data_IF_326956147939
#
_entry.id   IF_326956147939
#
_cell.length_a   1.000
_cell.length_b   1.000
_cell.length_c   1.000
_cell.angle_alpha   90.00
_cell.angle_beta   90.00
_cell.angle_gamma   90.00
#
_symmetry.space_group_name_H-M   'P 1'
#
loop_
_entity.id
_entity.type
_entity.pdbx_description
1 polymer ?
#
# COMPACT_ATOMS: atom_id res chain seq x y z
N UNK A 1 10.01 -5.27 5.30
CA UNK A 1 9.20 -6.63 6.15
C UNK A 1 8.24 -6.94 4.58
N UNK A 2 7.61 -8.56 4.17
CA UNK A 2 6.91 -8.71 3.69
C UNK A 2 5.64 -8.73 4.22
N UNK A 3 4.40 -8.46 3.61
CA UNK A 3 3.06 -8.63 3.92
C UNK A 3 2.33 -9.70 3.03
N UNK A 4 1.57 -10.62 3.48
CA UNK A 4 0.57 -11.28 2.56
C UNK A 4 -0.36 -10.50 2.08
N UNK A 5 -1.24 -10.89 1.06
CA UNK A 5 -2.97 -10.58 0.69
C UNK A 5 -2.67 -9.45 0.92
N UNK A 6 -1.62 -8.57 0.02
CA UNK A 6 -1.54 -6.81 0.03
C UNK A 6 -2.86 -6.88 -1.42
N UNK A 7 -3.69 -5.35 -1.22
CA UNK A 7 -4.86 -5.25 -2.19
C UNK A 7 -3.82 -3.95 -2.71
N UNK A 8 -4.51 -3.59 -3.88
CA UNK A 8 -3.78 -2.54 -4.88
C UNK A 8 -5.61 -2.28 -5.08
N UNK A 9 -6.21 -0.84 -4.36
CA UNK A 9 -7.26 -1.23 -4.17
C UNK A 9 -7.94 0.99 -4.55
N UNK A 10 -7.86 1.09 -5.64
CA UNK A 10 -8.27 2.88 -5.59
C UNK A 10 -9.36 3.23 -4.84
N UNK A 11 -10.35 2.36 -4.69
CA UNK A 11 -11.37 2.69 -3.44
C UNK A 11 -11.09 3.08 -2.37
N UNK A 12 -9.98 2.48 -1.46
CA UNK A 12 -9.60 2.05 -0.31
C UNK A 12 -9.01 3.51 0.28
N UNK A 13 -9.53 4.07 -0.53
CA UNK A 13 -9.49 6.05 0.16
C UNK A 13 -7.13 6.41 0.39
N UNK A 14 -7.21 6.37 1.98
CA UNK A 14 -5.65 6.47 2.40
C UNK A 14 -4.94 5.02 2.19
N UNK A 15 -5.79 4.30 2.57
CA UNK A 15 -5.17 2.58 2.50
C UNK A 15 -5.07 2.53 4.32
N UNK A 16 -4.55 1.22 4.31
CA UNK A 16 -4.29 0.08 5.61
C UNK A 16 -2.92 -0.22 5.50
N UNK A 17 -2.39 0.22 6.49
CA UNK A 17 -0.87 -0.11 6.82
C UNK A 17 -0.96 -1.14 8.32
N UNK A 18 -0.68 -2.51 8.16
CA UNK A 18 -0.42 -3.47 9.47
C UNK A 18 0.66 -3.20 10.36
N UNK A 19 0.09 -2.66 11.49
CA UNK A 19 1.07 -2.51 12.81
C UNK A 19 2.63 -3.18 12.60
N UNK A 20 2.32 -4.57 12.19
CA UNK A 20 3.74 -5.51 12.20
C UNK A 20 4.66 -4.72 11.28
N UNK A 21 4.31 -3.97 10.45
CA UNK A 21 5.44 -2.92 9.56
C UNK A 21 5.82 -1.96 10.05
N UNK A 22 5.89 -1.59 11.49
CA UNK A 22 6.67 -1.27 12.61
C UNK A 22 6.41 0.47 12.71
N UNK A 23 5.24 0.50 12.25
CA UNK A 23 4.72 2.36 12.02
C UNK A 23 3.65 2.59 12.45
N UNK A 24 3.45 3.42 13.13
CA UNK A 24 2.23 4.29 14.02
C UNK A 24 1.64 3.43 14.99
N UNK A 25 0.63 3.51 15.68
CA UNK A 25 0.00 3.32 16.82
C UNK A 25 -1.41 2.65 15.85
N UNK A 26 -1.87 1.14 16.50
CA UNK A 26 -3.12 0.52 16.17
C UNK A 26 -4.07 1.33 16.36
N UNK A 27 -5.11 1.84 15.53
CA UNK A 27 -6.61 2.61 15.81
C UNK A 27 -5.90 4.32 15.95
N UNK A 28 -4.74 4.00 14.68
CA UNK A 28 -3.53 5.60 14.52
C UNK A 28 -3.93 5.65 12.93
N UNK A 29 -3.07 6.85 12.88
CA UNK A 29 -2.63 6.98 11.64
C UNK A 29 -1.34 6.44 11.35
N UNK A 30 -0.59 6.13 10.22
CA UNK A 30 1.07 6.56 10.12
C UNK A 30 1.16 8.15 10.42
N UNK A 31 2.29 8.05 11.30
CA UNK A 31 2.80 9.22 11.29
C UNK A 31 3.34 9.92 10.01
N UNK A 32 3.15 11.55 10.22
CA UNK A 32 3.22 12.64 8.86
C UNK A 32 5.09 12.49 9.30
N UNK A 33 5.81 12.19 7.26
CA UNK A 33 7.02 12.47 7.47
C UNK A 33 7.60 10.91 7.41
N UNK A 34 6.70 9.79 7.62
CA UNK A 34 7.02 8.57 7.23
C UNK A 34 6.96 8.45 5.88
N UNK A 35 8.12 7.72 5.65
CA UNK A 35 8.26 7.38 4.35
C UNK A 35 8.22 5.80 3.72
N UNK A 36 6.99 5.36 3.46
CA UNK A 36 6.78 3.97 2.87
C UNK A 36 7.26 3.71 1.17
N UNK A 37 7.91 2.82 1.19
CA UNK A 37 9.02 2.24 0.08
C UNK A 37 8.34 1.11 0.31
N UNK A 38 7.54 0.63 -1.41
CA UNK A 38 6.69 -0.67 -1.33
C UNK A 38 7.18 -1.01 -2.86
N UNK A 39 7.65 -2.55 -2.64
CA UNK A 39 8.60 -3.51 -3.45
C UNK A 39 8.17 -4.86 -3.70
N UNK A 40 7.98 -5.36 -4.89
CA UNK A 40 8.16 -6.80 -5.00
C UNK A 40 8.70 -8.04 -4.22
N UNK A 41 8.25 -9.12 -3.84
CA UNK A 41 8.93 -9.53 -2.46
C UNK A 41 10.68 -9.78 -3.26
N UNK A 42 10.89 -9.78 -4.22
CA UNK A 42 12.17 -9.77 -5.19
C UNK A 42 12.79 -8.96 -4.78
N UNK A 43 11.91 -7.34 -4.54
CA UNK A 43 12.91 -5.92 -4.38
C UNK A 43 13.03 -5.12 -5.06
N UNK A 44 12.05 -5.23 -6.00
CA UNK A 44 12.25 -3.99 -7.54
C UNK A 44 10.79 -3.38 -6.41
N UNK A 45 11.78 -1.92 -6.60
CA UNK A 45 10.72 -0.40 -6.25
C UNK A 45 9.34 -0.77 -7.04
N UNK A 46 8.18 -0.03 -6.30
CA UNK A 46 6.97 0.34 -7.05
C UNK A 46 6.67 1.46 -6.89
N UNK A 47 6.63 1.52 -5.74
CA UNK A 47 6.09 2.91 -5.51
C UNK A 47 7.31 3.55 -4.13
N UNK A 48 6.98 4.86 -3.98
CA UNK A 48 7.25 5.43 -2.69
C UNK A 48 6.67 6.90 -2.38
N UNK A 49 5.81 6.51 -1.07
CA UNK A 49 5.05 8.05 -0.69
C UNK A 49 5.94 8.57 0.81
N UNK A 50 6.01 9.85 0.57
CA UNK A 50 6.33 10.39 2.27
C UNK A 50 5.09 10.84 2.88
N UNK A 51 4.14 10.35 3.74
CA UNK A 51 3.18 10.42 4.35
C UNK A 51 2.77 11.68 5.10
N UNK A 52 2.02 12.09 4.42
CA UNK A 52 1.12 13.91 5.17
C UNK A 52 0.55 13.81 6.25
N UNK A 53 0.22 14.72 7.04
CA UNK A 53 -0.97 14.38 8.25
C UNK A 53 -2.01 14.13 7.79
N UNK A 54 -2.98 13.12 8.95
CA UNK A 54 -4.07 12.99 8.91
C UNK A 54 -5.25 14.04 8.77
N UNK A 55 -6.52 13.98 8.00
CA UNK A 55 -7.22 12.64 8.01
C UNK A 55 -6.97 11.56 6.44
N UNK A 56 -5.87 12.63 5.63
CA UNK A 56 -5.26 11.78 4.37
C UNK A 56 -4.10 10.51 4.40
N UNK A 57 -3.87 9.95 5.53
CA UNK A 57 -2.35 9.22 5.80
C UNK A 57 -3.25 7.92 5.94
N UNK A 58 -2.60 6.76 5.72
CA UNK A 58 -2.99 5.52 5.86
C UNK A 58 -3.04 5.16 7.45
N UNK A 59 -4.31 4.46 7.29
CA UNK A 59 -4.59 3.88 9.28
C UNK A 59 -3.70 2.95 9.38
N UNK A 60 -3.67 2.49 10.79
CA UNK A 60 -2.77 1.62 11.13
C UNK A 60 -3.89 0.51 11.81
N UNK A 61 -3.62 -0.69 11.39
CA UNK A 61 -4.65 -1.90 11.55
C UNK A 61 -3.48 -2.80 12.29
N UNK A 62 -4.46 -3.69 12.82
CA UNK A 62 -4.00 -5.07 13.55
C UNK A 62 -2.80 -5.42 12.46
N UNK A 63 -1.50 -6.16 13.21
CA UNK A 63 -0.69 -6.63 13.25
C UNK A 63 -0.81 -8.00 11.95
N UNK A 64 -1.97 -8.82 12.06
CA UNK A 64 -2.53 -9.73 10.70
C UNK A 64 -3.41 -9.64 9.69
N UNK A 65 -3.81 -7.80 10.05
CA UNK A 65 -4.47 -7.42 8.70
C UNK A 65 -4.10 -7.57 7.60
N UNK A 66 -4.94 -6.95 6.39
CA UNK A 66 -3.88 -6.60 5.07
C UNK A 66 -4.06 -5.64 4.96
N UNK A 67 -2.54 -5.15 4.32
CA UNK A 67 -1.99 -4.26 3.54
C UNK A 67 -3.37 -3.62 2.44
N UNK A 68 -3.27 -2.61 2.46
CA UNK A 68 -4.03 -1.72 1.12
C UNK A 68 -3.60 -0.60 0.70
N UNK A 69 -3.07 -0.38 -0.33
CA UNK A 69 -2.30 1.05 -0.64
C UNK A 69 -3.37 2.05 -0.90
N UNK A 70 -4.54 1.82 -0.60
CA UNK A 70 -5.46 3.17 -0.90
C UNK A 70 -5.12 3.35 -2.31
N UNK A 71 -5.61 4.76 -2.76
CA UNK A 71 -5.65 5.41 -3.82
C UNK A 71 -4.23 5.96 -4.68
N UNK A 72 -3.25 6.15 -3.40
CA UNK A 72 -2.14 6.15 -3.73
C UNK A 72 -1.37 6.35 -4.54
N UNK A 73 -1.24 4.67 -5.17
CA UNK A 73 0.01 4.54 -6.39
C UNK A 73 -0.90 5.05 -7.60
N UNK A 74 -2.23 4.93 -7.39
CA UNK A 74 -3.31 5.57 -8.48
C UNK A 74 -2.68 6.98 -8.99
N UNK A 75 -2.41 7.75 -7.90
CA UNK A 75 -1.69 8.94 -7.58
C UNK A 75 -0.55 9.65 -8.55
N UNK A 76 0.22 8.09 -8.29
CA UNK A 76 1.95 8.65 -8.83
C UNK A 76 2.07 8.05 -9.71
N UNK A 77 1.73 7.31 -9.97
CA UNK A 77 1.99 6.28 -11.44
C UNK A 77 0.58 5.98 -12.02
N UNK A 78 0.82 5.59 -13.80
CA UNK A 78 -0.23 5.14 -13.89
C UNK A 78 -0.63 3.33 -13.84
N UNK A 79 -1.56 3.02 -13.30
CA UNK A 79 -1.41 1.46 -13.47
C UNK A 79 -2.20 0.80 -14.56
N UNK A 80 -1.63 -0.06 -14.89
CA UNK A 80 -2.19 -1.10 -16.01
C UNK A 80 -3.11 -2.50 -15.40
N UNK A 81 -4.22 -2.36 -15.61
CA UNK A 81 -5.38 -3.80 -14.82
C UNK A 81 -5.45 -4.26 -15.79
N UNK A 82 -4.47 -5.70 -16.13
CA UNK A 82 -4.41 -6.47 -17.02
C UNK A 82 -5.53 -7.67 -16.43
N UNK A 83 -6.76 -7.92 -17.70
CA UNK A 83 -7.53 -9.04 -16.90
C UNK A 83 -7.32 -10.56 -18.29
N UNK A 84 -6.29 -10.60 -18.02
CA UNK A 84 -5.52 -11.83 -18.50
C UNK A 84 -4.30 -12.33 -17.67
N UNK A 85 -4.43 -13.91 -17.28
CA UNK A 85 -5.97 -14.77 -17.48
C UNK A 85 -6.88 -14.66 -16.69
N UNK A 86 -8.01 -14.73 -17.42
CA UNK A 86 -9.44 -13.98 -16.80
C UNK A 86 -9.12 -15.27 -15.07
N UNK A 87 -10.03 -14.39 -14.29
CA UNK A 87 -9.90 -14.97 -12.78
C UNK A 87 -9.18 -14.43 -12.13
N UNK A 88 -7.45 -13.69 -12.46
CA UNK A 88 -6.22 -14.09 -11.79
C UNK A 88 -5.89 -12.37 -12.19
N UNK A 89 -6.31 -11.60 -10.73
CA UNK A 89 -5.64 -10.52 -10.95
C UNK A 89 -3.95 -10.72 -10.90
N UNK A 90 -3.37 -10.27 -11.78
CA UNK A 90 -1.66 -10.25 -11.76
C UNK A 90 -1.10 -8.72 -11.66
N UNK A 91 -0.42 -8.53 -10.31
CA UNK A 91 0.42 -7.42 -10.55
C UNK A 91 1.43 -7.06 -11.20
N UNK A 92 1.60 -6.27 -12.31
CA UNK A 92 2.96 -6.17 -13.50
C UNK A 92 3.23 -4.87 -13.23
N UNK A 93 4.71 -4.47 -12.60
CA UNK A 93 5.55 -3.08 -12.81
C UNK A 93 6.37 -3.30 -13.79
N UNK A 94 5.80 -2.20 -14.95
CA UNK A 94 7.15 -2.34 -15.68
C UNK A 94 7.36 -0.86 -15.64
N UNK A 95 9.29 -1.17 -15.06
CA UNK A 95 10.06 -0.27 -14.83
C UNK A 95 10.64 0.50 -16.10
#
# INVERSE_FOLDING_TARGET
>A
MTVTNAFVDSGGLWGDVPSSVGTGSINGYVPPGTVLTISTPSGVGIYRQTILSGPTAPYVVGPTDNFNTGNSPFEIIPIYLSYSPTNVGTLFFDL
#
